data_IF_429532078729
#
_entry.id   IF_429532078729
#
_cell.length_a   1.000
_cell.length_b   1.000
_cell.length_c   1.000
_cell.angle_alpha   90.00
_cell.angle_beta   90.00
_cell.angle_gamma   90.00
#
_symmetry.space_group_name_H-M   'P 1'
#
loop_
_entity.id
_entity.type
_entity.pdbx_description
1 polymer ?
#
# COMPACT_ATOMS: atom_id res chain seq x y z
N UNK A 1 2.84 -22.79 1.90
CA UNK A 1 2.54 -22.70 0.61
C UNK A 1 2.91 -23.54 -0.26
N UNK A 2 1.94 -24.68 -0.79
CA UNK A 2 2.92 -25.86 -1.65
C UNK A 2 2.73 -25.31 -2.92
N UNK A 3 2.86 -26.28 -4.55
CA UNK A 3 3.04 -26.39 -5.52
C UNK A 3 2.13 -25.43 -6.35
N UNK A 4 0.81 -25.23 -5.89
CA UNK A 4 -0.31 -24.38 -6.70
C UNK A 4 -1.13 -23.69 -6.29
N UNK A 5 -0.09 -22.57 -5.67
CA UNK A 5 -0.81 -21.17 -5.51
C UNK A 5 0.09 -20.18 -5.08
N UNK A 6 -0.48 -19.19 -4.96
CA UNK A 6 1.22 -17.76 -4.47
C UNK A 6 0.19 -16.52 -4.25
N UNK A 7 0.84 -15.59 -3.47
CA UNK A 7 0.20 -14.22 -2.89
C UNK A 7 0.96 -13.12 -3.35
N UNK A 8 0.55 -12.05 -3.99
CA UNK A 8 1.12 -10.94 -4.73
C UNK A 8 0.73 -9.82 -3.42
N UNK A 9 2.07 -9.13 -3.65
CA UNK A 9 1.53 -7.62 -2.77
C UNK A 9 2.27 -6.59 -3.51
N UNK A 10 1.05 -5.99 -4.20
CA UNK A 10 1.44 -4.87 -4.82
C UNK A 10 2.18 -3.24 -4.15
N UNK A 11 2.82 -2.62 -4.13
CA UNK A 11 3.31 -1.82 -3.21
C UNK A 11 2.75 -0.24 -3.93
N UNK A 12 1.30 0.46 -3.75
CA UNK A 12 0.70 1.09 -4.54
C UNK A 12 1.41 2.44 -3.44
N UNK A 13 0.44 3.35 -3.03
CA UNK A 13 0.23 4.92 -2.27
C UNK A 13 -1.50 4.90 -1.99
N UNK A 14 -0.89 6.15 -0.93
CA UNK A 14 -2.23 6.95 -0.43
C UNK A 14 -2.84 7.43 -1.48
N UNK A 15 -1.88 8.15 -2.71
CA UNK A 15 -1.61 8.69 -3.95
C UNK A 15 -2.58 8.00 -4.95
N UNK A 16 -2.65 6.27 -5.05
CA UNK A 16 -3.35 5.66 -5.05
C UNK A 16 -4.87 5.60 -5.00
N UNK A 17 -5.30 5.97 -4.12
CA UNK A 17 -6.80 6.64 -3.25
C UNK A 17 -7.37 7.16 -3.72
N UNK A 18 -6.81 8.77 -3.89
CA UNK A 18 -7.09 9.77 -3.87
C UNK A 18 -6.09 10.53 -4.75
N UNK A 19 -6.71 11.87 -4.79
CA UNK A 19 -5.98 12.94 -6.17
C UNK A 19 -4.69 13.23 -4.83
N UNK A 20 -3.41 13.64 -5.36
CA UNK A 20 -2.58 14.14 -4.67
C UNK A 20 -1.48 15.75 -6.17
N UNK A 21 -0.81 15.95 -5.43
CA UNK A 21 0.45 16.48 -6.81
C UNK A 21 1.06 15.33 -6.85
N UNK A 22 1.61 15.58 -8.10
CA UNK A 22 2.71 14.73 -9.09
C UNK A 22 1.64 13.92 -9.90
N UNK A 23 1.34 14.56 -10.98
CA UNK A 23 0.47 13.76 -11.91
C UNK A 23 1.07 11.87 -12.14
N UNK A 24 2.18 12.21 -12.65
CA UNK A 24 3.12 11.04 -13.13
C UNK A 24 2.82 9.95 -11.76
N UNK A 25 3.47 10.23 -11.16
CA UNK A 25 3.15 9.49 -9.71
C UNK A 25 2.39 9.28 -9.02
N UNK A 26 1.17 9.50 -9.48
CA UNK A 26 -0.09 9.36 -8.84
C UNK A 26 -0.76 8.81 -9.92
N UNK A 27 -0.56 9.16 -11.46
CA UNK A 27 -1.67 8.25 -12.10
C UNK A 27 -0.48 6.45 -12.42
N UNK A 28 0.67 6.14 -12.01
CA UNK A 28 1.07 5.12 -11.73
C UNK A 28 0.85 4.35 -10.91
N UNK A 29 0.31 5.14 -9.37
CA UNK A 29 -0.37 4.43 -8.19
C UNK A 29 -1.82 4.25 -8.47
N UNK A 30 -2.31 4.94 -9.21
CA UNK A 30 -3.57 4.30 -9.81
C UNK A 30 -3.55 3.09 -10.88
N UNK A 31 -2.69 3.29 -11.45
CA UNK A 31 -2.77 1.92 -12.78
C UNK A 31 -2.30 1.01 -11.41
N UNK A 32 -1.15 0.97 -10.22
CA UNK A 32 -0.93 -0.33 -9.61
C UNK A 32 -2.03 -1.14 -8.85
N UNK A 33 -3.04 0.38 -8.37
CA UNK A 33 -4.23 -0.58 -7.78
C UNK A 33 -5.00 -1.24 -8.70
N UNK A 34 -5.27 -0.34 -10.33
CA UNK A 34 -6.03 -1.34 -11.49
C UNK A 34 -5.36 -2.42 -11.77
N UNK A 35 -3.99 -1.80 -12.10
CA UNK A 35 -3.58 -4.10 -12.04
C UNK A 35 -3.33 -4.79 -11.14
N UNK A 36 -3.89 -4.52 -9.70
CA UNK A 36 -3.80 -5.54 -8.55
C UNK A 36 -4.92 -6.47 -9.24
N UNK A 37 -6.43 -5.38 -9.40
CA UNK A 37 -7.67 -5.84 -9.25
C UNK A 37 -8.11 -6.59 -10.74
N UNK A 38 -7.29 -6.36 -11.77
CA UNK A 38 -7.06 -7.13 -12.77
C UNK A 38 -6.65 -9.13 -12.99
N UNK A 39 -4.98 -8.71 -12.48
CA UNK A 39 -4.25 -9.38 -11.76
C UNK A 39 -5.01 -10.81 -10.81
N UNK A 40 -5.53 -10.34 -9.81
CA UNK A 40 -6.30 -11.42 -8.59
C UNK A 40 -7.89 -11.51 -9.80
N UNK A 41 -8.11 -11.33 -10.57
CA UNK A 41 -9.26 -11.80 -11.63
C UNK A 41 -8.58 -13.23 -12.12
N UNK A 42 -7.95 -12.28 -13.02
CA UNK A 42 -6.87 -13.60 -13.79
C UNK A 42 -6.45 -14.80 -13.54
N UNK A 43 -5.86 -14.50 -12.09
CA UNK A 43 -4.99 -15.39 -11.62
C UNK A 43 -5.34 -15.89 -10.41
N UNK A 44 -6.59 -15.71 -10.19
CA UNK A 44 -7.56 -16.12 -8.84
C UNK A 44 -7.74 -17.95 -9.49
N UNK A 45 -7.83 -17.95 -10.55
CA UNK A 45 -7.99 -19.83 -11.10
C UNK A 45 -7.02 -20.50 -10.67
N UNK A 46 -5.80 -19.78 -10.90
CA UNK A 46 -4.48 -20.52 -10.22
C UNK A 46 -3.97 -20.48 -9.04
N UNK A 47 -4.65 -20.10 -8.33
CA UNK A 47 -5.03 -19.88 -6.56
C UNK A 47 -3.59 -18.86 -6.35
N UNK A 48 -3.46 -18.28 -7.04
CA UNK A 48 -2.72 -16.73 -6.61
C UNK A 48 -3.84 -15.67 -6.31
N UNK A 49 -3.15 -15.09 -5.17
CA UNK A 49 -4.12 -14.04 -4.63
C UNK A 49 -3.01 -12.37 -5.03
N UNK A 50 -3.56 -11.54 -5.09
CA UNK A 50 -3.11 -9.93 -5.38
C UNK A 50 -3.67 -9.34 -4.93
N UNK A 51 -3.17 -8.11 -4.21
CA UNK A 51 -3.44 -7.45 -3.04
C UNK A 51 -2.75 -6.08 -3.64
N UNK A 52 -2.63 -4.66 -3.12
CA UNK A 52 -2.15 -3.51 -3.13
C UNK A 52 -2.50 -3.36 -1.71
N UNK A 53 -1.81 -2.68 -1.27
CA UNK A 53 -1.28 -1.64 -0.34
C UNK A 53 -0.60 -0.10 -0.65
N UNK A 54 -1.43 0.25 0.74
CA UNK A 54 -1.13 1.71 0.28
C UNK A 54 -0.55 2.89 1.14
N UNK A 55 0.50 2.91 1.48
CA UNK A 55 1.09 3.75 2.42
C UNK A 55 0.67 5.01 2.55
N UNK A 56 0.49 5.24 3.34
CA UNK A 56 0.71 6.92 4.17
C UNK A 56 2.34 7.98 3.68
N UNK A 57 2.41 8.61 4.68
CA UNK A 57 3.73 8.90 5.15
C UNK A 57 4.61 7.95 5.97
N UNK A 58 5.47 7.74 5.14
CA UNK A 58 6.56 6.49 5.91
C UNK A 58 7.95 7.23 6.04
N UNK A 59 8.37 6.74 7.71
CA UNK A 59 9.68 7.50 7.72
C UNK A 59 10.94 6.55 6.84
N UNK A 60 11.54 7.00 5.56
CA UNK A 60 12.55 6.45 4.44
C UNK A 60 13.25 7.14 4.15
N UNK A 61 14.24 7.04 3.48
CA UNK A 61 15.21 8.21 2.56
C UNK A 61 14.48 9.28 1.86
N UNK A 62 13.37 8.15 1.17
CA UNK A 62 12.42 8.94 0.19
C UNK A 62 12.01 10.70 0.69
N UNK A 63 11.57 10.77 2.35
CA UNK A 63 11.23 11.68 3.03
C UNK A 63 12.72 12.50 3.12
N UNK A 64 13.86 12.39 2.78
CA UNK A 64 14.98 13.34 3.12
C UNK A 64 14.68 14.78 1.60
N UNK A 65 13.66 14.07 0.67
CA UNK A 65 13.67 15.40 -0.06
C UNK A 65 12.47 16.49 0.46
N UNK A 66 12.06 16.38 1.54
CA UNK A 66 11.04 17.61 2.56
C UNK A 66 11.69 18.03 3.44
N UNK A 67 11.93 19.49 4.05
CA UNK A 67 12.54 20.07 4.98
C UNK A 67 11.74 19.39 6.06
N UNK A 68 12.44 19.86 7.36
CA UNK A 68 11.96 19.16 8.80
C UNK A 68 10.68 19.81 8.62
N UNK A 69 10.32 21.02 8.43
CA UNK A 69 8.69 21.67 9.12
C UNK A 69 7.66 21.30 7.93
N UNK A 70 8.30 20.67 6.85
CA UNK A 70 7.41 20.05 6.01
C UNK A 70 6.95 18.72 6.42
N UNK A 71 8.19 17.97 6.98
CA UNK A 71 7.74 16.39 7.19
C UNK A 71 6.96 17.02 8.78
N UNK A 72 6.91 18.02 9.70
CA UNK A 72 6.23 18.00 10.54
C UNK A 72 4.92 18.52 10.27
N UNK A 73 4.50 19.48 9.77
CA UNK A 73 3.13 19.93 8.79
C UNK A 73 2.26 18.95 8.57
N UNK A 74 3.13 17.94 7.26
CA UNK A 74 2.17 16.45 6.88
C UNK A 74 2.05 15.66 8.02
N UNK A 75 3.15 15.42 8.65
CA UNK A 75 2.36 14.43 9.72
C UNK A 75 1.69 14.58 10.74
N UNK A 76 1.39 16.11 11.08
CA UNK A 76 0.78 16.49 11.51
C UNK A 76 -0.83 16.31 11.19
N UNK A 77 -1.28 15.92 10.21
CA UNK A 77 -2.33 15.77 9.66
C UNK A 77 -3.02 14.12 9.85
N UNK A 78 -1.55 13.41 10.41
CA UNK A 78 -2.07 11.95 10.17
C UNK A 78 -2.68 11.69 11.84
N UNK A 79 -4.24 11.11 11.53
CA UNK A 79 -4.89 10.99 13.22
C UNK A 79 -4.06 10.20 14.15
N UNK A 80 -3.18 9.13 13.87
CA UNK A 80 -2.63 8.32 14.99
C UNK A 80 -0.92 9.44 15.45
N UNK A 81 -1.11 10.63 14.97
CA UNK A 81 -0.25 11.77 15.82
C UNK A 81 1.46 11.17 15.23
N UNK A 82 1.18 10.32 14.05
CA UNK A 82 3.14 10.05 13.69
C UNK A 82 3.17 9.70 12.25
N UNK A 83 3.81 9.88 11.76
CA UNK A 83 4.23 9.57 10.29
C UNK A 83 4.35 7.54 10.52
N UNK A 84 4.52 6.51 10.14
CA UNK A 84 4.37 5.14 9.80
C UNK A 84 5.86 5.21 9.66
N UNK A 85 6.60 3.98 9.97
CA UNK A 85 7.78 3.34 9.85
C UNK A 85 7.63 2.29 9.29
N UNK A 86 8.70 1.82 8.65
CA UNK A 86 9.08 0.35 7.59
C UNK A 86 8.38 -0.51 8.46
N UNK A 87 8.43 -0.85 9.58
CA UNK A 87 7.59 -2.17 10.46
C UNK A 87 6.34 -1.95 10.15
N UNK A 88 5.52 -1.03 10.22
CA UNK A 88 4.49 -0.46 10.13
C UNK A 88 3.53 -1.22 8.87
N UNK A 89 4.40 -0.86 7.56
CA UNK A 89 4.31 -2.02 6.46
C UNK A 89 4.27 -3.23 6.32
N UNK A 90 5.42 -3.42 6.73
CA UNK A 90 5.99 -5.01 6.28
C UNK A 90 5.26 -6.06 7.39
N UNK A 91 4.27 -5.32 8.51
CA UNK A 91 3.60 -6.22 9.39
C UNK A 91 2.58 -6.97 8.32
N UNK A 92 1.72 -6.07 7.87
CA UNK A 92 0.64 -6.26 6.62
C UNK A 92 1.47 -6.80 5.71
N UNK A 93 2.37 -6.98 4.63
CA UNK A 93 3.15 -7.56 3.65
C UNK A 93 2.97 -9.01 4.09
N UNK A 94 3.78 -9.28 5.66
CA UNK A 94 3.87 -10.84 5.81
C UNK A 94 2.98 -11.17 5.92
N UNK A 95 1.88 -10.60 6.49
CA UNK A 95 -0.09 -10.98 6.88
C UNK A 95 -0.83 -11.36 5.44
N UNK A 96 -0.42 -10.47 4.41
CA UNK A 96 -1.06 -11.44 3.20
C UNK A 96 -0.21 -11.75 2.42
N UNK A 97 1.34 -12.91 2.39
CA UNK A 97 1.92 -13.43 2.47
C UNK A 97 1.41 -14.37 3.32
N UNK A 98 1.01 -14.41 4.38
CA UNK A 98 0.74 -15.58 5.09
C UNK A 98 -0.41 -16.45 4.51
N UNK A 99 -0.91 -17.79 5.15
CA UNK A 99 -2.42 -18.15 4.74
C UNK A 99 -2.89 -17.63 5.67
N UNK A 100 -2.81 -16.57 6.80
CA UNK A 100 -4.26 -16.06 7.34
C UNK A 100 -5.11 -15.29 6.54
N UNK A 101 -4.37 -14.35 5.07
CA UNK A 101 -4.80 -14.05 4.25
C UNK A 101 -5.66 -14.87 3.13
N UNK A 102 -6.09 -15.95 3.37
CA UNK A 102 -6.43 -17.23 2.17
C UNK A 102 -7.57 -16.79 1.35
N UNK A 103 -8.56 -16.24 1.73
CA UNK A 103 -9.42 -15.24 1.19
C UNK A 103 -10.04 -14.14 0.79
N UNK A 104 -8.30 -13.87 0.56
CA UNK A 104 -8.10 -12.04 0.76
C UNK A 104 -7.19 -11.74 -0.93
N UNK A 105 -8.14 -11.52 -1.76
CA UNK A 105 -7.36 -11.06 -2.74
C UNK A 105 -8.44 -10.10 -3.86
N UNK A 106 -7.94 -8.81 -4.34
CA UNK A 106 -8.27 -8.19 -4.87
C UNK A 106 -8.18 -6.84 -3.94
N UNK A 107 -7.47 -6.85 -2.37
CA UNK A 107 -8.28 -5.66 -1.90
C UNK A 107 -7.05 -4.83 -1.45
N UNK A 108 -7.79 -3.27 -1.24
CA UNK A 108 -7.08 -2.32 -1.32
C UNK A 108 -6.70 -1.70 0.44
N UNK A 109 -5.47 -1.83 0.98
CA UNK A 109 -5.14 -2.08 2.05
C UNK A 109 -4.18 -0.45 2.64
N UNK A 110 -5.17 0.56 2.96
CA UNK A 110 -4.19 1.16 3.77
C UNK A 110 -3.93 1.02 5.10
N UNK A 111 -2.24 1.85 4.64
CA UNK A 111 -1.65 2.22 5.74
C UNK A 111 -1.04 3.28 5.94
N UNK A 112 -2.16 4.32 6.88
CA UNK A 112 -1.58 5.61 6.69
C UNK A 112 -1.94 6.64 7.51
N UNK A 113 -2.41 5.75 9.19
CA UNK A 113 -2.40 6.32 10.42
C UNK A 113 -3.97 6.98 10.35
N UNK A 114 -5.01 6.74 9.48
CA UNK A 114 -6.48 7.37 9.16
C UNK A 114 -6.12 8.52 8.66
N UNK A 115 -5.48 9.28 7.80
CA UNK A 115 -4.58 9.50 6.71
C UNK A 115 -6.16 9.67 5.34
N UNK A 116 -6.45 8.70 5.26
CA UNK A 116 -7.18 8.93 4.07
C UNK A 116 -9.26 9.31 4.44
N UNK A 117 -9.46 9.19 5.41
CA UNK A 117 -10.66 9.31 5.58
C UNK A 117 -11.12 10.55 6.48
#
# INVERSE_FOLDING_TARGET
>A
MGPDGGSIVNISSLAGLRASKGIAYVGTKWAVRGMTKTAARELGPRGIRVNSIHPGIILTPMLDAWSDEDLKTRTAQVPLGRAGLPEDVVHIVLFLLSDFSRYISGAEIAIDGGLSV
#
